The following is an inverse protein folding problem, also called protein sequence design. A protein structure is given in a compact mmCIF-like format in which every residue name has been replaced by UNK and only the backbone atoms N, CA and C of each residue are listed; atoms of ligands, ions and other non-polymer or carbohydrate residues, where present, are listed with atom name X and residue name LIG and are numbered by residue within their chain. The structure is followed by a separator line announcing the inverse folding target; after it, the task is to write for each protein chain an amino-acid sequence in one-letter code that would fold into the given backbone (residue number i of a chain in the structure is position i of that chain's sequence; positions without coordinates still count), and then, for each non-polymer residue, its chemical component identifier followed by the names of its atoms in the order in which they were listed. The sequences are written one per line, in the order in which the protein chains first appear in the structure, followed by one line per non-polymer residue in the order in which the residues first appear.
data_IF_320168818862
#
_entry.id   IF_320168818862
#
_cell.length_a   1.000
_cell.length_b   1.000
_cell.length_c   1.000
_cell.angle_alpha   90.00
_cell.angle_beta   90.00
_cell.angle_gamma   90.00
#
_symmetry.space_group_name_H-M   'P 1'
#
loop_
_entity.id
_entity.type
_entity.pdbx_description
1 polymer ?
#
# COMPACT_ATOMS: atom_id res chain seq x y z
N UNK A 1 24.05 3.23 27.17
CA UNK A 1 23.88 3.18 25.35
C UNK A 1 23.80 2.42 25.02
N UNK A 2 22.53 2.37 24.27
CA UNK A 2 22.15 0.87 23.66
C UNK A 2 22.24 1.25 21.89
N UNK A 3 23.32 0.29 21.81
CA UNK A 3 23.67 0.41 20.06
C UNK A 3 22.19 0.52 19.51
N UNK A 4 21.40 1.63 18.65
CA UNK A 4 20.44 1.40 17.64
C UNK A 4 20.99 0.50 16.96
N UNK A 5 20.97 -0.46 16.40
CA UNK A 5 20.70 -1.51 15.20
C UNK A 5 20.69 -0.81 14.30
N UNK A 6 20.93 -0.07 13.24
CA UNK A 6 20.29 0.22 12.15
C UNK A 6 20.00 -0.43 11.21
N UNK A 7 18.99 -1.05 10.96
CA UNK A 7 18.14 -2.19 10.78
C UNK A 7 18.53 -1.99 9.22
N UNK A 8 18.65 -3.13 8.24
CA UNK A 8 19.28 -3.25 6.97
C UNK A 8 18.05 -3.21 6.32
N UNK A 9 18.71 -2.56 4.81
CA UNK A 9 17.86 -2.67 3.97
C UNK A 9 16.90 -3.85 3.16
N UNK A 10 15.78 -3.69 2.97
CA UNK A 10 14.71 -5.23 2.79
C UNK A 10 15.08 -5.66 1.06
N UNK A 11 15.47 -6.22 0.74
CA UNK A 11 15.55 -7.01 -0.64
C UNK A 11 14.97 -8.38 -0.94
N UNK A 12 14.97 -8.99 -2.31
CA UNK A 12 14.33 -10.09 -2.69
C UNK A 12 15.39 -11.36 -1.45
N UNK A 13 16.23 -11.18 -1.21
CA UNK A 13 17.44 -11.88 -0.60
C UNK A 13 17.13 -12.01 1.06
N UNK A 14 16.00 -11.09 1.69
CA UNK A 14 16.00 -10.79 3.05
C UNK A 14 14.36 -11.64 3.02
N UNK A 15 13.84 -11.72 1.82
CA UNK A 15 12.81 -12.29 1.79
C UNK A 15 12.70 -14.14 1.87
N UNK A 16 13.79 -14.40 1.01
CA UNK A 16 14.36 -15.49 0.80
C UNK A 16 14.65 -16.06 2.49
N UNK A 17 15.81 -15.28 3.37
CA UNK A 17 16.13 -15.50 4.45
C UNK A 17 14.99 -15.72 5.45
N UNK A 18 14.09 -14.68 5.35
CA UNK A 18 13.17 -14.75 6.58
C UNK A 18 12.10 -15.80 6.34
N UNK A 19 11.87 -16.44 4.84
CA UNK A 19 11.26 -17.77 4.91
C UNK A 19 12.10 -19.15 5.55
N UNK A 20 13.22 -19.03 5.13
CA UNK A 20 14.24 -20.01 5.59
C UNK A 20 14.88 -19.92 7.16
N UNK A 21 14.70 -19.22 7.57
CA UNK A 21 14.63 -19.03 9.22
C UNK A 21 13.28 -19.24 9.84
N UNK A 22 12.03 -19.26 9.50
CA UNK A 22 11.14 -18.90 9.95
C UNK A 22 10.44 -17.64 10.48
N UNK A 23 11.09 -16.65 10.03
CA UNK A 23 10.96 -15.40 10.38
C UNK A 23 9.60 -14.59 9.79
N UNK A 24 8.53 -14.18 10.17
CA UNK A 24 7.27 -13.54 9.71
C UNK A 24 8.18 -12.04 8.85
N UNK A 25 7.75 -11.96 7.70
CA UNK A 25 7.42 -10.86 6.57
C UNK A 25 6.55 -10.15 7.08
N UNK A 26 6.98 -8.77 7.34
CA UNK A 26 5.59 -7.62 7.73
C UNK A 26 5.68 -6.72 6.34
N UNK A 27 4.57 -6.86 6.29
CA UNK A 27 4.49 -6.01 4.86
C UNK A 27 2.53 -5.01 5.27
N UNK A 28 2.58 -3.68 4.32
CA UNK A 28 1.52 -2.81 4.63
C UNK A 28 1.29 -1.96 3.38
N UNK A 29 0.19 -1.57 2.93
CA UNK A 29 -0.27 -1.05 2.29
C UNK A 29 0.36 0.77 2.40
N UNK A 30 0.91 1.45 1.62
CA UNK A 30 0.83 3.10 1.73
C UNK A 30 0.76 3.39 0.26
N UNK A 31 0.17 4.72 0.62
CA UNK A 31 0.47 5.86 -0.57
C UNK A 31 0.90 7.42 -0.63
N UNK A 32 1.64 7.56 0.36
CA UNK A 32 1.94 8.59 0.77
C UNK A 32 3.46 8.44 1.38
N UNK A 33 4.22 9.95 1.03
CA UNK A 33 5.75 9.93 1.99
C UNK A 33 5.62 9.60 3.44
N UNK A 34 4.72 10.70 3.86
CA UNK A 34 5.18 10.56 5.50
C UNK A 34 4.59 9.16 6.56
N UNK A 35 3.34 8.42 5.52
CA UNK A 35 2.60 7.22 5.95
C UNK A 35 3.91 6.03 5.80
N UNK A 36 4.75 5.87 4.51
CA UNK A 36 5.78 5.69 4.06
C UNK A 36 6.82 5.53 5.15
N UNK A 37 7.45 6.82 5.83
CA UNK A 37 8.35 7.07 6.35
C UNK A 37 7.99 6.45 7.75
N UNK A 38 6.99 6.36 8.53
CA UNK A 38 6.83 6.08 9.41
C UNK A 38 6.33 4.63 9.47
N UNK A 39 6.19 3.75 8.83
CA UNK A 39 6.03 2.64 8.59
C UNK A 39 7.78 2.02 8.03
N UNK A 40 8.72 2.77 7.53
CA UNK A 40 9.91 2.60 7.37
C UNK A 40 10.64 2.17 8.78
N UNK A 41 10.47 3.64 9.48
CA UNK A 41 11.17 3.86 10.91
C UNK A 41 10.34 2.96 11.70
N UNK A 42 9.34 2.43 11.78
CA UNK A 42 8.47 1.00 12.61
C UNK A 42 9.33 -0.36 12.49
N UNK A 43 10.30 0.36 10.91
CA UNK A 43 10.40 -1.24 10.83
C UNK A 43 9.87 -2.16 10.08
N UNK A 44 8.54 -2.02 9.48
CA UNK A 44 7.77 -2.70 8.38
C UNK A 44 8.74 -3.24 7.21
N UNK A 45 8.92 -4.55 7.15
CA UNK A 45 9.79 -5.03 5.92
C UNK A 45 9.23 -4.88 4.74
N UNK A 46 8.16 -4.71 4.11
CA UNK A 46 7.84 -4.28 3.22
C UNK A 46 7.06 -3.07 2.78
N UNK A 47 6.72 -2.40 1.96
CA UNK A 47 5.92 -1.61 1.89
C UNK A 47 5.10 -1.54 0.28
N UNK A 48 3.83 -1.95 0.25
CA UNK A 48 2.70 -2.19 -1.22
C UNK A 48 2.24 -0.80 -1.46
N UNK A 49 2.72 -0.43 -2.48
CA UNK A 49 1.80 0.85 -3.18
C UNK A 49 0.90 -0.31 -3.82
N UNK A 50 -0.35 -0.11 -3.55
CA UNK A 50 -1.19 -1.27 -4.38
C UNK A 50 -2.27 -0.46 -4.82
N UNK A 51 -2.72 -1.42 -5.56
CA UNK A 51 -3.95 -0.61 -6.35
C UNK A 51 -5.30 -0.24 -5.86
N UNK A 52 -5.44 -1.22 -4.26
CA UNK A 52 -6.07 -0.36 -3.54
C UNK A 52 -6.56 1.14 -2.72
N UNK A 53 -5.56 1.74 -3.50
CA UNK A 53 -5.66 3.19 -3.56
C UNK A 53 -6.56 3.45 -4.03
N UNK A 54 -6.99 3.17 -5.24
CA UNK A 54 -7.94 3.54 -5.79
C UNK A 54 -9.33 4.18 -5.27
N UNK A 55 -9.59 2.60 -4.25
CA UNK A 55 -10.99 2.66 -3.23
C UNK A 55 -10.56 3.39 -1.84
N UNK A 56 -9.35 3.23 -1.68
CA UNK A 56 -9.45 4.37 0.07
C UNK A 56 -8.98 5.53 -0.08
N UNK A 57 -7.87 6.04 -0.98
CA UNK A 57 -7.66 7.82 -1.31
C UNK A 57 -8.38 8.13 -2.30
N UNK A 58 -8.24 7.62 -3.87
CA UNK A 58 -9.09 7.72 -5.15
C UNK A 58 -10.65 8.03 -4.56
N UNK A 59 -11.24 6.97 -4.08
CA UNK A 59 -12.82 6.75 -3.78
C UNK A 59 -13.47 6.49 -4.91
N UNK A 60 -12.72 5.48 -5.78
CA UNK A 60 -13.21 4.64 -6.93
C UNK A 60 -14.04 3.58 -6.39
N UNK A 61 -15.01 3.21 -6.98
CA UNK A 61 -15.98 2.03 -6.82
C UNK A 61 -15.37 0.87 -7.10
N UNK A 62 -14.26 0.66 -7.64
CA UNK A 62 -13.13 -0.59 -7.86
C UNK A 62 -11.72 -0.28 -8.15
N UNK A 63 -10.67 -1.39 -8.07
CA UNK A 63 -9.50 -1.11 -8.79
C UNK A 63 -9.41 -1.29 -9.82
N UNK A 64 -10.22 -1.63 -10.82
CA UNK A 64 -10.42 -1.32 -12.15
C UNK A 64 -9.85 -0.42 -12.98
N UNK A 65 -10.02 0.86 -12.33
CA UNK A 65 -9.86 2.07 -12.76
C UNK A 65 -9.18 2.76 -12.58
N UNK A 66 -8.05 2.14 -11.43
CA UNK A 66 -6.67 2.60 -11.01
C UNK A 66 -5.43 2.48 -12.64
N UNK A 67 -4.75 3.65 -12.70
CA UNK A 67 -4.23 3.86 -14.19
C UNK A 67 -2.94 3.36 -13.42
N UNK A 68 -1.68 3.27 -14.41
CA UNK A 68 -0.35 3.36 -14.37
C UNK A 68 0.01 4.81 -14.21
N UNK A 69 -0.67 6.03 -14.54
CA UNK A 69 -0.51 7.51 -13.98
C UNK A 69 -0.70 7.32 -12.63
N UNK A 70 -1.71 6.94 -12.18
CA UNK A 70 -2.06 6.85 -10.36
C UNK A 70 -0.81 6.05 -9.27
N UNK A 71 -0.50 4.80 -10.17
CA UNK A 71 0.38 4.10 -9.61
C UNK A 71 1.77 4.59 -9.59
N UNK A 72 2.56 5.53 -11.01
CA UNK A 72 3.42 6.12 -10.43
C UNK A 72 3.53 7.45 -9.75
N UNK A 73 2.51 7.75 -9.04
CA UNK A 73 2.51 9.00 -8.55
C UNK A 73 2.24 8.61 -7.34
N UNK A 74 1.69 7.65 -6.80
CA UNK A 74 2.17 7.26 -5.44
C UNK A 74 3.59 6.62 -4.80
N UNK A 75 3.65 5.84 -6.38
CA UNK A 75 5.11 4.88 -5.85
C UNK A 75 6.17 5.90 -6.07
N UNK A 76 5.99 6.92 -6.25
CA UNK A 76 7.30 7.84 -6.52
C UNK A 76 7.18 9.08 -5.05
N UNK A 77 5.60 8.82 -4.40
CA UNK A 77 5.41 9.51 -3.25
C UNK A 77 5.87 8.52 -1.95
N UNK A 78 5.85 7.23 -2.16
CA UNK A 78 6.25 6.71 -0.95
C UNK A 78 8.03 6.31 -1.09
N UNK A 79 8.34 6.57 -2.31
CA UNK A 79 9.98 6.03 -2.48
C UNK A 79 10.28 7.22 -2.01
N UNK A 80 9.52 8.58 -1.75
CA UNK A 80 10.74 9.67 -1.22
C UNK A 80 10.61 9.46 0.61
N UNK A 81 9.20 8.67 0.83
CA UNK A 81 9.03 8.78 2.54
C UNK A 81 9.98 7.43 2.99
N UNK A 82 10.20 6.22 2.53
CA UNK A 82 10.81 4.56 2.70
C UNK A 82 12.08 4.71 2.45
N UNK A 83 13.27 4.78 3.13
CA UNK A 83 14.16 3.69 2.82
C UNK A 83 14.96 2.78 2.86
N UNK A 84 14.42 2.05 3.59
CA UNK A 84 14.99 1.03 3.85
C UNK A 84 14.30 -0.23 4.01
N UNK A 85 12.68 -0.17 3.53
CA UNK A 85 11.50 -1.37 3.20
C UNK A 85 11.45 -1.29 1.92
N UNK A 86 11.13 -2.50 1.74
CA UNK A 86 11.52 -2.98 -0.13
C UNK A 86 9.93 -2.17 -0.49
N UNK A 87 9.67 -1.02 -1.38
CA UNK A 87 9.11 -1.04 -2.14
C UNK A 87 8.20 -1.52 -2.80
N UNK A 88 7.16 -2.54 -3.60
CA UNK A 88 6.28 -3.07 -4.45
C UNK A 88 5.51 -2.11 -4.56
N UNK A 89 5.47 -2.11 -6.11
CA UNK A 89 4.16 -1.33 -6.70
C UNK A 89 3.55 -2.46 -7.58
N UNK A 90 1.87 -2.19 -7.19
CA UNK A 90 0.95 -3.39 -8.12
C UNK A 90 1.31 -2.72 -9.42
N UNK A 91 1.09 -3.63 -10.31
CA UNK A 91 0.60 -3.15 -11.61
C UNK A 91 -0.69 -2.91 -12.15
N UNK A 92 -1.34 -1.93 -12.62
CA UNK A 92 -3.03 -1.90 -12.35
C UNK A 92 -3.87 -2.60 -13.67
N UNK A 93 -4.76 -2.73 -13.33
CA UNK A 93 -6.14 -3.43 -14.48
C UNK A 93 -5.17 -2.69 -15.61
N UNK A 94 -5.35 -4.12 -16.57
CA UNK A 94 -4.18 -3.47 -18.17
C UNK A 94 -3.48 -3.27 -18.38
N UNK A 95 -2.29 -3.10 -17.38
CA UNK A 95 -1.63 -2.65 -17.70
C UNK A 95 -0.47 -3.41 -18.16
N UNK A 96 -0.48 -5.07 -17.52
CA UNK A 96 0.55 -5.90 -18.39
C UNK A 96 -0.76 -7.02 -19.12
N UNK A 97 -1.42 -6.97 -19.15
CA UNK A 97 -2.80 -7.78 -19.89
C UNK A 97 -2.01 -7.41 -21.97
N UNK A 98 -1.92 -6.78 -22.20
CA UNK A 98 -2.03 -6.41 -23.11
C UNK A 98 -0.87 -7.17 -24.44
N UNK A 99 0.04 -6.62 -24.03
CA UNK A 99 1.43 -7.57 -24.71
C UNK A 99 2.91 -7.26 -23.62
N UNK A 100 3.23 -8.11 -23.59
CA UNK A 100 4.47 -8.11 -23.31
C UNK A 100 5.24 -7.28 -23.05
N UNK A 101 5.67 -6.84 -23.98
CA UNK A 101 6.94 -5.44 -24.30
C UNK A 101 6.01 -4.64 -23.08
N UNK A 102 4.64 -4.25 -23.59
CA UNK A 102 4.17 -2.83 -22.74
C UNK A 102 4.25 -3.50 -21.38
N UNK A 103 3.71 -4.89 -20.99
CA UNK A 103 3.91 -5.04 -19.41
C UNK A 103 5.35 -4.96 -19.27
N UNK A 104 6.30 -5.64 -19.21
CA UNK A 104 7.97 -5.03 -19.08
C UNK A 104 7.95 -3.39 -18.81
N UNK A 105 7.74 -2.45 -19.96
CA UNK A 105 7.54 -1.26 -20.04
C UNK A 105 7.15 -0.47 -18.81
N UNK A 106 5.78 -1.00 -18.38
CA UNK A 106 4.98 -0.11 -17.40
C UNK A 106 5.59 -1.08 -16.09
N UNK A 107 5.90 -2.07 -15.87
CA UNK A 107 6.71 -2.45 -14.42
C UNK A 107 8.39 -1.46 -14.60
N UNK A 108 9.11 -1.43 -16.02
CA UNK A 108 10.34 -0.85 -15.86
C UNK A 108 10.11 1.06 -15.44
N UNK A 109 8.74 1.59 -15.89
CA UNK A 109 8.10 2.76 -15.12
C UNK A 109 7.84 2.55 -13.42
N UNK A 110 7.28 1.84 -13.13
CA UNK A 110 7.46 1.45 -11.83
C UNK A 110 8.30 1.79 -10.79
N UNK A 111 9.44 1.13 -11.59
CA UNK A 111 11.05 0.75 -11.18
C UNK A 111 11.49 2.03 -10.66
N UNK A 112 11.17 3.23 -12.33
CA UNK A 112 11.97 4.40 -12.75
C UNK A 112 11.43 5.05 -11.51
N UNK A 113 9.65 5.13 -10.97
CA UNK A 113 9.03 5.85 -10.10
C UNK A 113 9.67 5.67 -8.40
N UNK A 114 10.26 4.12 -8.01
CA UNK A 114 11.67 3.96 -7.08
C UNK A 114 10.55 3.01 -6.66
N UNK A 115 9.83 2.01 -7.30
CA UNK A 115 9.32 0.24 -6.88
C UNK A 115 10.95 -0.29 -6.44
N UNK A 116 10.99 -1.53 -5.79
CA UNK A 116 12.27 -2.30 -6.05
C UNK A 116 11.65 -3.73 -7.13
N UNK A 117 9.99 -3.98 -6.82
CA UNK A 117 9.41 -4.98 -7.48
C UNK A 117 8.39 -4.30 -7.83
N UNK A 118 7.64 -5.47 -8.84
CA UNK A 118 5.96 -5.23 -9.17
C UNK A 118 5.45 -6.56 -8.76
N UNK A 119 4.05 -6.49 -8.62
CA UNK A 119 3.09 -6.98 -8.27
C UNK A 119 2.26 -7.42 -9.74
N UNK A 120 1.90 -8.60 -9.95
CA UNK A 120 0.57 -8.98 -10.84
C UNK A 120 -0.20 -10.18 -10.52
N UNK A 121 -1.43 -9.36 -10.90
CA UNK A 121 -1.87 -11.21 -10.49
C UNK A 121 -2.19 -11.81 -11.50
N UNK A 122 -2.49 -13.13 -11.09
CA UNK A 122 -2.90 -14.15 -12.18
C UNK A 122 -1.64 -15.02 -12.37
N UNK A 123 -1.86 -16.43 -12.87
CA UNK A 123 -0.99 -16.97 -13.53
C UNK A 123 -1.52 -17.75 -14.46
N UNK A 124 -1.84 -17.17 -15.62
CA UNK A 124 -2.47 -17.77 -16.85
C UNK A 124 -0.90 -18.14 -18.13
N UNK A 125 -0.85 -19.01 -18.66
CA UNK A 125 0.56 -19.03 -19.31
C UNK A 125 1.13 -17.70 -19.96
N UNK A 126 -0.03 -17.02 -20.61
CA UNK A 126 0.68 -15.70 -20.59
C UNK A 126 1.15 -14.57 -19.50
N UNK A 127 0.69 -14.84 -18.40
CA UNK A 127 0.96 -13.82 -17.28
C UNK A 127 2.23 -14.29 -16.87
N UNK A 128 2.27 -15.81 -16.69
CA UNK A 128 3.57 -16.47 -16.68
C UNK A 128 4.87 -16.01 -17.46
N UNK A 129 4.43 -15.81 -18.70
CA UNK A 129 5.17 -15.27 -19.46
C UNK A 129 5.87 -13.81 -19.37
N UNK A 130 5.08 -13.23 -18.83
CA UNK A 130 5.38 -11.96 -18.08
C UNK A 130 6.32 -11.47 -17.66
N UNK A 131 5.31 -12.13 -16.47
CA UNK A 131 6.37 -12.65 -15.01
C UNK A 131 7.87 -12.74 -15.76
N UNK A 132 8.00 -14.16 -16.18
CA UNK A 132 9.46 -14.29 -16.72
C UNK A 132 10.08 -13.27 -17.69
N UNK A 133 9.51 -12.93 -18.40
CA UNK A 133 9.92 -11.53 -18.91
C UNK A 133 10.75 -10.44 -18.37
N UNK A 134 9.63 -9.93 -17.06
CA UNK A 134 10.02 -9.05 -16.00
C UNK A 134 11.47 -9.40 -15.41
N UNK A 135 11.38 -10.62 -14.97
CA UNK A 135 12.50 -11.13 -13.98
C UNK A 135 13.52 -11.15 -14.86
N UNK A 136 13.99 -11.45 -16.30
CA UNK A 136 14.91 -11.61 -17.28
C UNK A 136 15.45 -10.05 -17.29
N UNK A 137 14.35 -9.20 -17.78
CA UNK A 137 14.72 -7.52 -17.65
C UNK A 137 15.26 -7.38 -16.56
N UNK A 138 15.61 -7.56 -15.11
CA UNK A 138 16.16 -7.45 -13.65
C UNK A 138 14.77 -6.76 -13.05
N UNK A 139 13.43 -7.32 -13.16
CA UNK A 139 12.55 -6.52 -12.53
C UNK A 139 11.85 -7.35 -11.61
N UNK A 140 12.34 -7.46 -10.14
CA UNK A 140 11.84 -8.30 -9.55
C UNK A 140 10.07 -8.45 -9.32
N UNK A 141 9.74 -9.97 -9.64
CA UNK A 141 8.29 -9.81 -9.36
C UNK A 141 7.61 -10.27 -8.10
N UNK A 142 6.66 -10.17 -8.00
CA UNK A 142 5.84 -10.57 -6.43
C UNK A 142 4.52 -11.28 -7.50
N UNK A 143 3.96 -12.51 -7.42
CA UNK A 143 2.66 -13.18 -7.84
C UNK A 143 1.88 -12.96 -6.77
N UNK A 144 0.49 -12.72 -7.19
CA UNK A 144 -0.76 -12.57 -6.72
C UNK A 144 -2.00 -13.78 -7.10
N UNK A 145 -2.16 -14.27 -5.91
CA UNK A 145 -2.98 -15.53 -6.70
C UNK A 145 -4.48 -15.61 -5.30
N UNK A 146 -5.22 -16.14 -5.41
CA UNK A 146 -6.31 -16.36 -4.73
C UNK A 146 -7.50 -15.69 -5.48
N UNK A 147 -8.17 -14.36 -4.57
CA UNK A 147 -8.84 -13.77 -5.04
C UNK A 147 -8.42 -12.71 -5.16
N UNK A 148 -8.39 -12.32 -6.97
CA UNK A 148 -7.47 -11.33 -7.33
C UNK A 148 -8.46 -10.17 -7.85
N UNK A 149 -8.47 -8.89 -7.14
CA UNK A 149 -9.48 -7.87 -7.58
C UNK A 149 -9.48 -7.31 -9.20
N UNK A 150 -8.80 -7.46 -9.63
CA UNK A 150 -8.97 -7.07 -10.72
C UNK A 150 -9.33 -7.91 -12.10
N UNK A 151 -9.81 -9.49 -11.67
CA UNK A 151 -10.24 -10.17 -12.04
C UNK A 151 -12.15 -10.35 -11.61
N UNK A 152 -12.21 -9.36 -10.61
CA UNK A 152 -13.78 -9.11 -9.74
C UNK A 152 -15.22 -9.76 -10.71
N UNK A 153 -15.17 -9.42 -11.96
CA UNK A 153 -15.60 -9.49 -13.09
C UNK A 153 -15.99 -10.83 -13.38
N UNK A 154 -14.62 -11.43 -13.53
CA UNK A 154 -14.60 -12.62 -14.34
C UNK A 154 -14.98 -13.82 -12.89
N UNK A 155 -14.64 -13.55 -11.30
CA UNK A 155 -14.65 -14.17 -10.30
C UNK A 155 -16.35 -14.57 -9.82
N UNK A 156 -17.01 -13.62 -10.20
CA UNK A 156 -18.37 -13.14 -10.00
C UNK A 156 -18.63 -12.66 -8.21
N UNK A 157 -17.46 -11.43 -8.19
CA UNK A 157 -17.35 -10.92 -6.21
C UNK A 157 -16.14 -11.60 -6.01
N UNK A 158 -16.72 -11.00 -4.51
CA UNK A 158 -15.71 -11.09 -3.68
C UNK A 158 -16.10 -12.67 -2.88
N UNK A 159 -15.26 -13.31 -3.54
CA UNK A 159 -15.40 -14.84 -2.91
C UNK A 159 -14.09 -15.54 -2.54
N UNK A 160 -13.98 -16.16 -1.34
CA UNK A 160 -13.02 -16.89 -0.65
C UNK A 160 -13.04 -17.96 -1.77
N UNK A 161 -11.39 -18.09 -2.23
CA UNK A 161 -10.66 -18.93 -3.10
C UNK A 161 -10.17 -20.54 -2.42
N UNK A 162 -10.13 -21.78 -2.88
CA UNK A 162 -9.12 -22.50 -2.31
C UNK A 162 -10.19 -23.68 -1.86
N UNK A 163 -11.53 -23.29 -1.70
CA UNK A 163 -12.47 -23.99 -0.90
C UNK A 163 -12.17 -25.43 -0.30
N UNK A 164 -11.98 -26.46 -1.85
CA UNK A 164 -11.78 -27.52 -1.34
C UNK A 164 -10.21 -28.31 -2.48
N UNK A 165 -10.01 -29.41 -1.64
CA UNK A 165 -8.46 -29.68 -2.01
C UNK A 165 -8.34 -29.97 -3.67
N UNK A 166 -9.21 -29.97 -4.32
CA UNK A 166 -9.01 -29.72 -6.02
C UNK A 166 -8.85 -28.07 -5.97
N UNK A 167 -9.37 -27.25 -5.81
CA UNK A 167 -8.94 -25.90 -5.91
C UNK A 167 -7.43 -25.42 -5.11
N UNK A 168 -7.26 -25.93 -4.06
CA UNK A 168 -6.35 -25.63 -3.40
C UNK A 168 -4.90 -26.26 -4.23
N UNK A 169 -5.07 -27.38 -5.07
CA UNK A 169 -4.04 -28.13 -5.75
C UNK A 169 -4.04 -27.14 -6.74
N UNK A 170 -4.84 -27.02 -7.75
CA UNK A 170 -4.88 -25.61 -8.52
C UNK A 170 -4.05 -24.96 -8.30
N UNK A 171 -4.40 -23.97 -7.36
CA UNK A 171 -3.82 -22.57 -6.42
C UNK A 171 -2.15 -22.84 -6.35
N UNK A 172 -2.01 -24.07 -5.59
CA UNK A 172 -0.57 -24.53 -5.36
C UNK A 172 0.14 -24.74 -6.78
N UNK A 173 -0.64 -25.08 -7.80
CA UNK A 173 0.44 -25.28 -9.28
C UNK A 173 0.24 -24.60 -10.02
N UNK A 174 -0.76 -23.29 -9.95
CA UNK A 174 -0.04 -21.56 -10.22
C UNK A 174 1.08 -21.20 -9.74
N UNK A 175 0.95 -21.61 -8.53
CA UNK A 175 2.03 -20.75 -7.21
C UNK A 175 3.14 -21.18 -7.86
N UNK A 176 3.49 -22.41 -7.74
CA UNK A 176 4.70 -23.46 -8.34
C UNK A 176 5.24 -22.75 -9.79
N UNK A 177 4.29 -22.11 -10.83
CA UNK A 177 4.33 -21.86 -12.12
C UNK A 177 5.02 -20.74 -11.79
N UNK A 178 4.51 -19.78 -11.13
CA UNK A 178 4.88 -18.56 -11.05
C UNK A 178 6.53 -18.24 -10.20
N UNK A 179 7.03 -19.55 -9.16
CA UNK A 179 7.80 -19.74 -8.92
C UNK A 179 9.48 -19.50 -9.82
N UNK A 180 8.56 -20.87 -10.57
CA UNK A 180 9.46 -21.42 -11.83
C UNK A 180 10.05 -20.29 -12.87
N UNK A 181 8.85 -19.26 -13.18
CA UNK A 181 9.07 -18.38 -13.69
C UNK A 181 9.94 -17.14 -13.25
N UNK A 182 10.21 -17.24 -12.31
CA UNK A 182 11.31 -16.41 -11.27
C UNK A 182 10.79 -15.59 -10.34
N UNK A 183 9.28 -15.44 -9.93
CA UNK A 183 8.64 -14.90 -9.17
C UNK A 183 9.52 -15.02 -7.45
N UNK A 184 9.60 -14.15 -7.08
CA UNK A 184 10.64 -14.38 -5.54
C UNK A 184 9.28 -14.72 -4.36
N UNK A 185 8.26 -14.17 -4.69
CA UNK A 185 7.36 -14.08 -3.56
C UNK A 185 5.98 -14.34 -4.11
N UNK A 186 5.01 -14.57 -3.32
CA UNK A 186 3.62 -14.45 -3.78
C UNK A 186 2.39 -14.56 -3.03
N UNK A 187 1.58 -13.14 -3.20
CA UNK A 187 0.19 -12.99 -2.27
C UNK A 187 -0.53 -14.38 -2.16
N UNK A 188 -0.93 -14.37 -1.17
CA UNK A 188 -2.27 -15.26 -1.11
C UNK A 188 -3.37 -14.53 -0.09
N UNK A 189 -4.57 -13.87 -1.47
CA UNK A 189 -5.29 -13.35 -1.15
C UNK A 189 -6.81 -14.05 -0.81
N UNK A 190 -7.71 -14.27 -0.04
CA UNK A 190 -8.63 -14.87 0.69
C UNK A 190 -8.49 -16.53 0.69
N UNK A 191 -8.03 -17.09 1.07
CA UNK A 191 -7.91 -18.63 1.07
C UNK A 191 -7.66 -19.12 2.43
N UNK A 192 -8.49 -20.09 2.15
CA UNK A 192 -8.37 -21.01 4.06
C UNK A 192 -6.94 -20.89 4.64
N UNK A 193 -7.26 -21.07 5.33
CA UNK A 193 -5.93 -21.85 6.41
C UNK A 193 -5.36 -22.47 5.87
N UNK A 194 -5.63 -23.60 6.37
CA UNK A 194 -5.08 -24.92 5.91
C UNK A 194 -4.56 -25.21 4.36
N UNK A 195 -5.26 -24.61 3.72
CA UNK A 195 -5.15 -24.36 1.91
C UNK A 195 -3.39 -23.59 1.83
N UNK A 196 -3.61 -22.81 2.22
CA UNK A 196 -2.61 -21.72 2.61
C UNK A 196 -1.62 -22.47 3.21
N UNK A 197 -1.54 -22.82 4.39
CA UNK A 197 0.09 -23.64 4.80
C UNK A 197 0.04 -24.65 4.15
N UNK A 198 -0.19 -25.10 3.31
CA UNK A 198 -0.28 -26.20 2.44
C UNK A 198 0.55 -25.58 0.97
N UNK A 199 0.26 -24.61 0.44
CA UNK A 199 0.61 -23.60 -0.77
C UNK A 199 2.40 -23.54 0.23
N UNK A 200 2.22 -23.04 1.16
CA UNK A 200 3.25 -22.36 1.65
C UNK A 200 4.38 -23.14 2.03
N UNK A 201 3.70 -23.99 2.29
CA UNK A 201 5.45 -25.48 2.87
C UNK A 201 5.56 -26.05 1.65
N UNK A 202 5.05 -25.63 0.46
CA UNK A 202 5.44 -26.59 -1.03
C UNK A 202 6.02 -25.77 -1.86
N UNK A 203 6.20 -24.13 -1.36
CA UNK A 203 7.10 -23.72 -1.65
C UNK A 203 8.14 -23.07 -1.71
N UNK A 204 9.61 -22.63 -2.09
CA UNK A 204 10.44 -22.30 -1.79
C UNK A 204 10.52 -20.60 -1.93
N UNK A 205 9.97 -19.77 -2.52
CA UNK A 205 9.92 -18.61 -2.13
C UNK A 205 8.47 -18.24 -1.32
N UNK A 206 8.61 -17.15 -0.38
CA UNK A 206 7.92 -16.70 0.35
C UNK A 206 6.25 -16.50 -0.26
N UNK A 207 5.34 -16.90 0.52
CA UNK A 207 3.85 -16.45 0.70
C UNK A 207 3.81 -15.53 1.71
N UNK A 208 3.04 -14.40 0.92
CA UNK A 208 2.52 -13.45 1.69
C UNK A 208 0.78 -13.81 2.03
N UNK A 209 0.57 -13.34 3.20
CA UNK A 209 -1.37 -13.62 3.25
C UNK A 209 -1.64 -12.65 3.51
N UNK A 210 -3.29 -12.35 2.56
CA UNK A 210 -3.96 -11.13 3.30
C UNK A 210 -5.55 -11.92 3.69
N UNK A 211 -6.03 -12.13 4.73
CA UNK A 211 -7.20 -12.96 4.77
C UNK A 211 -6.81 -14.84 4.40
N UNK A 212 -5.29 -15.21 4.85
CA UNK A 212 -5.13 -16.23 4.29
C UNK A 212 -4.91 -17.26 5.57
N UNK A 213 -4.91 -16.47 6.50
CA UNK A 213 -4.54 -17.36 8.05
C UNK A 213 -3.12 -17.49 8.51
N UNK A 214 -2.50 -17.43 9.59
CA UNK A 214 -0.83 -17.42 10.01
C UNK A 214 0.19 -18.16 9.58
N UNK A 215 -0.44 -19.43 8.73
CA UNK A 215 0.83 -20.34 8.33
C UNK A 215 1.74 -19.80 6.92
N UNK A 216 1.09 -18.84 6.20
CA UNK A 216 2.11 -17.43 5.29
C UNK A 216 3.15 -17.38 6.17
N UNK A 217 3.97 -17.30 5.30
CA UNK A 217 5.52 -16.58 5.64
C UNK A 217 5.67 -15.22 5.91
N UNK A 218 4.43 -14.43 5.47
CA UNK A 218 4.40 -12.71 5.94
C UNK A 218 2.54 -12.52 5.92
N UNK A 219 2.68 -11.35 6.03
CA UNK A 219 1.22 -10.87 6.10
C UNK A 219 0.87 -9.60 5.57
N UNK A 220 0.33 -9.30 4.74
CA UNK A 220 -0.76 -7.91 4.17
C UNK A 220 -1.59 -7.83 4.74
N UNK A 221 -1.80 -6.40 5.33
CA UNK A 221 -2.85 -5.90 5.21
C UNK A 221 -2.93 -4.03 4.59
N UNK A 222 -4.08 -3.50 4.40
CA UNK A 222 -4.36 -2.30 3.78
C UNK A 222 -4.24 -1.14 4.90
N UNK A 223 -3.49 -0.24 4.79
CA UNK A 223 -2.94 0.49 5.93
C UNK A 223 -3.96 1.09 6.29
N UNK A 224 -5.14 1.61 5.55
CA UNK A 224 -6.29 2.83 5.89
C UNK A 224 -7.23 1.97 6.36
N UNK A 225 -6.96 0.97 6.35
CA UNK A 225 -8.34 -0.21 6.82
C UNK A 225 -7.75 -0.53 8.62
N UNK A 226 -6.22 -0.99 8.80
CA UNK A 226 -5.80 -1.11 10.20
C UNK A 226 -5.57 0.35 10.60
N UNK A 227 -5.44 1.11 10.33
CA UNK A 227 -5.67 2.71 11.07
C UNK A 227 -6.80 3.14 11.29
N UNK A 228 -7.73 2.05 10.27
CA UNK A 228 -9.32 3.17 10.47
C UNK A 228 -9.33 4.27 10.27
N UNK A 229 -8.84 4.60 9.49
CA UNK A 229 -8.96 5.67 8.11
C UNK A 229 -10.72 5.55 7.34
N UNK A 230 -9.73 4.49 6.38
CA UNK A 230 -11.35 3.81 5.91
C UNK A 230 -12.17 3.33 6.37
N UNK A 231 -13.78 3.75 6.78
CA UNK A 231 -14.49 3.34 7.62
C UNK A 231 -15.94 2.80 6.92
N UNK A 232 -16.25 3.02 5.54
CA UNK A 232 -17.14 2.55 4.80
C UNK A 232 -16.97 0.84 4.52
N UNK A 233 -16.06 -0.08 4.91
CA UNK A 233 -16.03 -1.01 5.30
C UNK A 233 -14.83 -1.65 5.92
N UNK A 234 -15.30 -2.74 6.82
CA UNK A 234 -14.14 -3.62 7.28
C UNK A 234 -14.03 -5.04 6.85
N UNK A 235 -12.67 -5.41 5.97
CA UNK A 235 -12.48 -6.72 5.91
C UNK A 235 -12.69 -7.71 7.31
N UNK A 236 -13.26 -9.02 7.19
CA UNK A 236 -12.97 -9.70 8.92
C UNK A 236 -11.72 -10.44 9.19
N UNK A 237 -10.54 -10.10 7.93
CA UNK A 237 -9.64 -10.37 8.28
C UNK A 237 -8.65 -9.47 8.81
N UNK A 238 -9.28 -8.21 8.33
CA UNK A 238 -8.36 -6.84 9.29
C UNK A 238 -8.44 -6.35 10.08
N UNK A 239 -7.46 -6.81 11.09
CA UNK A 239 -7.44 -6.29 12.36
C UNK A 239 -7.35 -4.40 12.67
N UNK A 240 -8.05 -3.74 13.22
CA UNK A 240 -8.00 -2.12 13.61
C UNK A 240 -6.59 -2.03 14.77
N UNK A 241 -5.87 -1.00 14.88
CA UNK A 241 -4.48 -1.16 15.44
C UNK A 241 -5.02 0.77 16.21
N UNK A 242 -6.03 1.13 15.09
CA UNK A 242 -6.29 2.79 15.19
C UNK A 242 -7.86 2.79 15.16
N UNK A 243 -8.00 4.55 15.10
CA UNK A 243 -9.32 5.07 14.82
C UNK A 243 -9.39 6.77 14.51
N UNK A 244 -8.29 6.67 13.06
CA UNK A 244 -8.08 8.18 12.78
C UNK A 244 -9.24 8.44 12.31
N UNK A 245 -10.55 7.67 11.71
CA UNK A 245 -11.78 8.55 11.49
C UNK A 245 -11.76 9.14 12.83
N UNK A 246 -12.14 9.40 13.97
CA UNK A 246 -12.64 9.39 14.98
C UNK A 246 -11.47 10.78 15.62
N UNK A 247 -10.16 10.76 15.58
CA UNK A 247 -8.90 11.51 15.45
C UNK A 247 -9.26 12.63 14.70
N UNK A 248 -9.63 12.67 13.39
CA UNK A 248 -9.40 13.58 12.40
C UNK A 248 -11.10 14.36 12.61
N UNK A 249 -12.02 13.75 12.57
CA UNK A 249 -13.35 14.28 13.14
C UNK A 249 -13.31 14.85 14.05
N UNK A 250 -12.79 14.53 15.54
CA UNK A 250 -12.66 15.31 16.55
C UNK A 250 -11.86 16.40 16.28
N UNK A 251 -10.72 16.20 15.56
CA UNK A 251 -9.93 17.67 15.54
C UNK A 251 -10.41 18.64 14.64
N UNK A 252 -11.04 18.89 13.93
CA UNK A 252 -12.15 18.76 12.88
C UNK A 252 -13.19 20.10 13.71
N UNK A 253 -13.93 19.15 14.35
CA UNK A 253 -14.55 19.82 15.51
C UNK A 253 -14.10 20.58 16.50
N UNK A 254 -12.77 19.95 16.68
CA UNK A 254 -12.07 21.39 17.98
C UNK A 254 -11.95 22.69 17.05
N UNK A 255 -10.88 22.57 16.04
CA UNK A 255 -11.04 23.40 15.01
C UNK A 255 -12.08 24.88 14.41
N UNK A 256 -13.35 24.37 14.45
CA UNK A 256 -14.30 24.75 14.24
C UNK A 256 -14.63 25.51 15.50
N UNK A 257 -14.92 24.52 17.00
CA UNK A 257 -15.19 25.54 18.40
C UNK A 257 -14.27 26.67 18.37
N UNK A 258 -13.18 26.43 18.18
CA UNK A 258 -12.10 27.17 18.79
C UNK A 258 -12.17 28.60 17.56
N UNK A 259 -12.63 28.37 16.29
CA UNK A 259 -12.32 29.71 15.65
C UNK A 259 -14.06 30.29 15.85
N UNK A 260 -14.89 29.83 16.15
CA UNK A 260 -16.27 30.14 16.60
C UNK A 260 -16.62 30.86 17.50
N UNK A 261 -15.91 30.76 18.44
CA UNK A 261 -15.96 30.85 20.27
C UNK A 261 -14.99 32.01 20.12
N UNK A 262 -14.05 31.88 19.00
CA UNK A 262 -12.92 33.22 18.90
C UNK A 262 -11.86 32.65 19.78
N UNK A 263 -11.46 31.70 20.52
CA UNK A 263 -10.66 31.28 20.88
C UNK A 263 -9.24 30.80 20.35
N UNK A 264 -9.85 30.61 18.78
CA UNK A 264 -8.63 30.46 17.85
C UNK A 264 -8.75 31.79 16.96
N UNK A 265 -7.39 32.34 16.00
CA UNK A 265 -6.00 32.47 17.10
C UNK A 265 -6.17 32.63 18.42
N UNK A 266 -5.52 32.67 19.42
CA UNK A 266 -4.79 33.15 20.32
C UNK A 266 -3.85 34.14 20.36
N UNK A 267 -3.71 34.74 21.83
CA UNK A 267 -2.26 35.47 21.49
C UNK A 267 -0.77 35.55 21.16
N UNK A 268 -0.91 33.81 21.13
CA UNK A 268 0.62 33.76 20.60
C UNK A 268 0.61 33.21 18.81
N UNK A 269 -0.86 33.25 18.81
CA UNK A 269 -0.58 32.69 17.33
C UNK A 269 -0.83 34.44 16.17
N UNK A 270 -0.95 34.81 17.02
CA UNK A 270 -1.19 36.30 16.39
C UNK A 270 0.07 36.97 16.09
N UNK A 271 0.35 38.09 14.94
CA UNK A 271 1.12 38.93 15.09
C UNK A 271 0.89 40.94 15.34
N UNK A 272 1.40 41.73 15.73
CA UNK A 272 1.27 42.64 16.11
C UNK A 272 1.97 43.57 15.55
N UNK A 273 1.23 44.62 14.70
CA UNK A 273 2.35 45.73 14.69
C UNK A 273 2.51 46.67 15.61
N UNK A 274 3.98 47.08 15.58
CA UNK A 274 4.36 48.26 16.27
C UNK A 274 3.62 49.15 16.60
N UNK A 275 3.97 49.63 17.90
CA UNK A 275 3.29 51.23 18.51
C UNK A 275 2.44 52.09 17.29
N UNK A 276 3.95 52.55 16.63
CA UNK A 276 4.01 53.43 15.68
C UNK A 276 2.99 53.00 14.49
N UNK A 277 2.57 51.62 13.80
CA UNK A 277 2.14 51.57 12.42
C UNK A 277 0.46 51.49 13.23
N UNK A 278 0.16 51.35 14.44
CA UNK A 278 -0.92 50.82 15.08
C UNK A 278 -1.62 52.47 14.89
N UNK A 279 -1.16 53.52 15.81
CA UNK A 279 -1.17 54.67 15.62
C UNK A 279 -1.47 55.08 14.23
N UNK A 280 -0.95 54.97 13.13
CA UNK A 280 -0.62 54.99 11.96
C UNK A 280 -2.57 54.66 11.40
N UNK A 281 -2.64 53.37 11.66
CA UNK A 281 -3.67 53.03 11.31
C UNK A 281 -4.87 53.72 11.67
N UNK A 282 -5.14 54.14 13.23
CA UNK A 282 -6.05 55.23 13.21
C UNK A 282 -6.48 56.12 12.30
N UNK A 283 -5.51 56.68 11.99
CA UNK A 283 -5.38 58.08 11.29
C UNK A 283 -5.74 57.95 9.94
N UNK A 284 -5.74 56.20 9.02
CA UNK A 284 -6.41 56.26 8.08
C UNK A 284 -7.61 55.88 7.98
N UNK A 285 -8.12 54.74 9.50
CA UNK A 285 -9.50 55.15 9.94
C UNK A 285 -10.58 55.77 9.80
N UNK A 286 -10.00 57.64 10.63
CA UNK A 286 -10.88 58.40 10.95
C UNK A 286 -10.85 59.10 9.24
N UNK A 287 -9.74 59.64 8.50
CA UNK A 287 -9.91 60.32 6.96
C UNK A 287 -11.07 59.51 6.26
N UNK A 288 -10.75 58.03 6.05
CA UNK A 288 -11.93 57.40 5.46
C UNK A 288 -13.51 57.68 5.67
N UNK A 289 -13.52 57.44 7.16
CA UNK A 289 -14.93 57.81 7.71
C UNK A 289 -15.09 59.44 7.44
N UNK A 290 -14.61 60.51 7.70
CA UNK A 290 -14.83 62.10 7.19
C UNK A 290 -15.14 61.80 5.45
N UNK A 291 -14.64 60.92 5.07
CA UNK A 291 -14.85 60.99 3.24
C UNK A 291 -16.03 60.41 2.73
N UNK A 292 -17.07 60.58 3.96
CA UNK A 292 -18.56 60.11 2.95
C UNK A 292 -19.50 60.81 3.91
#
# INVERSE_FOLDING_TARGET
MSVETKLKDVTVNTFFKKKENNEKITMLTAYDCSTAKYFDNAGVDAILVGDSVGMVVLGYESTQHVTMTDMKVFTAAVARGAKRSMIIADMPFMSYHTSVEEAVKNAGELVRAGAYAVKLEGATDYILTVVKRCVESGIPVMGHLGFTPQYLNVLGGYKVQGKSAENTRFILNQARKLQEAGAFSVVLEMVPEESAALISKNLKIATIGIGAGRYTDGQVLVADDILGKFSDFKPKFARRYADLKSVIENAAMGYISDVTTGEFPDESEIFHLSKEEQDALKEIEDNEYNRC
#
